data_IF_785049228895
#
_entry.id   IF_785049228895
#
_cell.length_a   1.000
_cell.length_b   1.000
_cell.length_c   1.000
_cell.angle_alpha   90.00
_cell.angle_beta   90.00
_cell.angle_gamma   90.00
#
_symmetry.space_group_name_H-M   'P 1'
#
loop_
_entity.id
_entity.type
_entity.pdbx_description
1 polymer ?
#
# COMPACT_ATOMS: atom_id res chain seq x y z
N UNK A 1 54.45 -22.25 54.17
CA UNK A 1 55.13 -22.61 52.90
C UNK A 1 53.73 -21.34 51.92
N UNK A 2 54.62 -21.21 50.69
CA UNK A 2 53.93 -19.78 50.27
C UNK A 2 52.84 -20.65 49.35
N UNK A 3 51.78 -19.68 48.69
CA UNK A 3 50.91 -19.69 47.28
C UNK A 3 50.30 -20.77 46.72
N UNK A 4 49.05 -20.09 46.37
CA UNK A 4 48.29 -19.26 45.57
C UNK A 4 46.80 -18.76 45.69
N UNK A 5 46.47 -17.23 45.96
CA UNK A 5 46.05 -16.62 44.86
C UNK A 5 45.28 -17.00 43.76
N UNK A 6 43.58 -16.55 43.71
CA UNK A 6 43.08 -16.30 42.65
C UNK A 6 41.77 -15.50 42.99
N UNK A 7 41.79 -13.93 43.06
CA UNK A 7 40.32 -13.49 43.33
C UNK A 7 39.35 -13.27 42.10
N UNK A 8 38.22 -13.56 42.47
CA UNK A 8 37.15 -13.86 41.33
C UNK A 8 35.83 -12.92 41.61
N UNK A 9 35.57 -11.59 40.85
CA UNK A 9 34.45 -10.77 41.37
C UNK A 9 33.66 -11.35 40.50
N UNK A 10 32.46 -11.39 41.47
CA UNK A 10 30.81 -11.65 41.59
C UNK A 10 30.10 -10.55 40.88
N UNK A 11 30.10 -10.17 39.96
CA UNK A 11 29.11 -8.93 39.74
C UNK A 11 27.30 -9.29 39.38
N UNK A 12 26.52 -8.80 40.44
CA UNK A 12 25.36 -9.00 40.97
C UNK A 12 24.59 -8.56 39.82
N UNK A 13 23.92 -9.20 38.62
CA UNK A 13 23.20 -8.61 37.81
C UNK A 13 21.55 -8.89 38.18
N UNK A 14 20.82 -7.30 38.50
CA UNK A 14 19.36 -7.83 39.41
C UNK A 14 19.02 -6.68 37.63
N UNK A 15 18.38 -7.85 36.69
CA UNK A 15 17.12 -7.41 35.74
C UNK A 15 16.03 -7.06 36.61
N UNK A 16 15.64 -5.44 36.38
CA UNK A 16 14.45 -5.11 36.63
C UNK A 16 13.22 -5.22 35.23
N UNK A 17 12.39 -5.51 35.72
CA UNK A 17 11.29 -6.08 34.93
C UNK A 17 10.46 -5.28 34.80
N UNK A 18 10.75 -4.00 34.07
CA UNK A 18 9.38 -2.82 34.26
C UNK A 18 8.29 -3.52 32.80
N UNK A 19 7.06 -4.17 33.38
CA UNK A 19 6.09 -4.14 32.99
C UNK A 19 5.51 -2.71 31.93
N UNK A 20 6.03 -2.93 31.03
CA UNK A 20 5.19 -2.13 30.12
C UNK A 20 4.06 -2.86 29.31
N UNK A 21 2.99 -1.90 29.35
CA UNK A 21 2.22 -1.71 28.64
C UNK A 21 2.78 -1.58 27.14
N UNK A 22 2.48 -2.79 26.37
CA UNK A 22 2.40 -2.40 24.83
C UNK A 22 1.94 -2.05 24.04
N UNK A 23 1.76 -0.60 23.19
CA UNK A 23 0.90 -0.07 22.72
C UNK A 23 -0.26 -0.89 21.31
N UNK A 24 -1.07 -1.25 21.24
CA UNK A 24 -1.35 -1.84 20.13
C UNK A 24 -1.44 -1.17 18.77
N UNK A 25 -0.26 -1.97 18.45
CA UNK A 25 0.00 -1.33 16.74
C UNK A 25 -1.24 -1.49 16.22
N UNK A 26 -2.09 -0.42 15.71
CA UNK A 26 -3.25 -1.01 14.50
C UNK A 26 -2.53 -0.21 13.62
N UNK A 27 -2.18 -0.74 12.64
CA UNK A 27 -1.12 -0.22 10.64
C UNK A 27 -1.94 1.22 10.26
N UNK A 28 -1.67 1.90 10.97
CA UNK A 28 -2.12 3.17 10.04
C UNK A 28 -1.18 3.01 8.80
N UNK A 29 -1.67 2.77 8.03
CA UNK A 29 -1.18 3.54 5.80
C UNK A 29 0.10 4.34 6.38
N UNK A 30 1.26 3.80 6.05
CA UNK A 30 2.65 4.10 5.60
C UNK A 30 2.49 6.06 5.34
N UNK A 31 2.17 7.14 6.25
CA UNK A 31 1.98 8.50 5.17
C UNK A 31 3.85 8.76 4.93
N UNK A 32 3.99 9.11 3.77
CA UNK A 32 4.90 9.68 3.79
C UNK A 32 5.11 10.97 4.21
N UNK A 33 6.84 10.85 5.45
CA UNK A 33 7.05 12.24 6.19
C UNK A 33 7.58 12.92 5.42
N UNK A 34 7.45 14.31 5.97
CA UNK A 34 7.76 15.74 5.20
C UNK A 34 8.99 15.43 4.81
N UNK A 35 9.64 15.35 5.48
CA UNK A 35 11.36 14.85 5.83
C UNK A 35 11.85 14.01 4.84
N UNK A 36 10.87 12.74 4.63
CA UNK A 36 11.15 11.80 3.50
C UNK A 36 11.13 12.38 2.20
N UNK A 37 10.13 13.61 1.68
CA UNK A 37 9.64 14.26 0.46
C UNK A 37 10.70 15.05 0.27
N UNK A 38 11.54 16.09 1.22
CA UNK A 38 12.50 16.91 1.56
C UNK A 38 13.29 16.29 0.65
N UNK A 39 14.02 14.88 1.43
CA UNK A 39 15.43 14.20 0.51
C UNK A 39 15.46 14.11 -0.67
N UNK A 40 14.29 13.22 -0.94
CA UNK A 40 13.99 13.00 -2.07
C UNK A 40 13.64 14.06 -3.10
N UNK A 41 13.51 15.10 -2.85
CA UNK A 41 13.30 16.64 -4.28
C UNK A 41 14.48 17.04 -4.16
N UNK A 42 15.34 16.70 -3.46
CA UNK A 42 17.00 17.24 -3.63
C UNK A 42 17.52 16.47 -4.77
N UNK A 43 17.40 15.25 -4.91
CA UNK A 43 17.94 14.37 -6.37
C UNK A 43 17.01 14.27 -7.12
N UNK A 44 15.71 14.32 -7.03
CA UNK A 44 14.92 13.91 -7.79
C UNK A 44 13.85 15.72 -8.35
N UNK A 45 14.47 16.68 -8.88
CA UNK A 45 13.39 18.02 -8.84
C UNK A 45 12.28 17.28 -9.12
N UNK A 46 11.17 18.10 -8.55
CA UNK A 46 9.42 18.36 -8.96
C UNK A 46 8.87 16.61 -7.99
N UNK A 47 9.33 16.20 -7.28
CA UNK A 47 8.36 15.14 -7.03
C UNK A 47 7.05 15.77 -6.37
N UNK A 48 5.82 14.77 -6.65
CA UNK A 48 4.92 15.30 -6.68
C UNK A 48 4.08 15.15 -4.96
N UNK A 49 2.87 15.66 -5.10
CA UNK A 49 2.60 15.60 -3.42
C UNK A 49 2.52 14.46 -2.59
N UNK A 50 3.04 13.03 -2.75
CA UNK A 50 3.00 11.86 -2.45
C UNK A 50 1.97 11.87 -1.37
N UNK A 51 0.75 11.19 -1.27
CA UNK A 51 0.38 10.75 -0.36
C UNK A 51 0.23 9.50 0.74
N UNK A 52 0.18 8.52 -0.08
CA UNK A 52 -0.12 7.24 -0.11
C UNK A 52 1.28 6.59 -0.99
N UNK A 53 2.26 5.89 0.20
CA UNK A 53 2.89 4.83 -1.30
C UNK A 53 2.99 3.12 -0.42
N UNK A 54 2.23 2.37 -1.18
CA UNK A 54 2.58 0.91 -0.79
C UNK A 54 3.14 0.45 -1.51
N UNK A 55 4.39 -0.52 -1.34
CA UNK A 55 5.32 -1.01 -1.98
C UNK A 55 5.51 -2.53 -1.60
N UNK A 56 4.89 -2.94 -0.28
CA UNK A 56 5.10 -4.14 0.42
C UNK A 56 6.54 -4.60 1.15
N UNK A 57 7.38 -3.72 0.93
CA UNK A 57 8.91 -3.94 1.00
C UNK A 57 8.75 -4.47 2.79
N UNK A 58 8.08 -3.73 3.55
CA UNK A 58 8.00 -4.19 5.22
C UNK A 58 8.15 -5.46 5.10
N UNK A 59 7.27 -6.10 4.55
CA UNK A 59 6.68 -7.79 4.74
C UNK A 59 5.54 -7.40 5.17
N UNK A 60 4.61 -6.27 5.16
CA UNK A 60 3.68 -6.50 5.79
C UNK A 60 2.18 -5.61 4.67
N UNK A 61 1.11 -6.00 5.07
CA UNK A 61 0.13 -5.68 4.05
C UNK A 61 0.12 -4.36 4.26
N UNK A 62 0.54 -2.99 4.50
CA UNK A 62 0.79 -1.71 4.68
C UNK A 62 -0.86 -1.00 4.31
N UNK A 63 -1.78 -1.38 5.20
CA UNK A 63 -2.84 -0.88 5.15
C UNK A 63 -4.04 -1.74 4.03
N UNK A 64 -3.64 -2.68 3.60
CA UNK A 64 -4.32 -3.02 2.52
C UNK A 64 -5.28 -4.36 3.38
N UNK A 65 -6.47 -4.35 3.08
CA UNK A 65 -7.39 -5.66 3.85
C UNK A 65 -8.19 -6.62 2.70
N UNK A 66 -8.50 -7.86 2.92
CA UNK A 66 -9.33 -8.28 1.96
C UNK A 66 -10.80 -7.18 1.67
N UNK A 67 -11.47 -7.45 0.38
CA UNK A 67 -12.49 -6.90 0.56
C UNK A 67 -13.16 -8.10 -0.51
N UNK A 68 -14.61 -8.15 0.79
CA UNK A 68 -15.30 -9.75 0.28
C UNK A 68 -15.05 -10.62 0.93
N UNK A 69 -16.11 -12.01 1.27
CA UNK A 69 -16.16 -13.19 2.19
C UNK A 69 -15.18 -13.64 1.37
N UNK A 70 -14.40 -14.55 2.28
CA UNK A 70 -13.53 -15.52 1.87
C UNK A 70 -12.53 -15.09 0.81
N UNK A 71 -12.02 -13.71 1.19
CA UNK A 71 -10.86 -13.02 0.14
C UNK A 71 -9.97 -13.19 0.97
N UNK A 72 -8.68 -13.43 0.57
CA UNK A 72 -7.82 -14.00 1.35
C UNK A 72 -6.49 -13.03 0.70
N UNK A 73 -5.98 -12.05 1.08
CA UNK A 73 -4.75 -11.25 1.23
C UNK A 73 -3.06 -11.85 1.86
N UNK A 74 -1.89 -11.52 0.68
CA UNK A 74 -0.45 -12.24 1.59
C UNK A 74 0.73 -11.33 0.78
N UNK A 75 1.31 -10.86 1.64
CA UNK A 75 2.34 -10.49 0.97
C UNK A 75 3.65 -11.60 0.29
N UNK A 76 3.98 -11.68 -0.50
CA UNK A 76 4.90 -12.44 -1.16
C UNK A 76 6.19 -12.27 -1.25
N UNK A 77 7.10 -13.21 -2.03
CA UNK A 77 8.68 -12.99 -2.42
C UNK A 77 8.76 -14.04 -3.92
N UNK A 78 7.87 -14.28 -4.45
CA UNK A 78 7.65 -15.12 -6.04
C UNK A 78 7.31 -14.29 -7.02
N UNK A 79 6.83 -13.42 -7.12
CA UNK A 79 6.33 -12.31 -8.41
C UNK A 79 6.08 -10.96 -7.62
N UNK A 80 6.74 -9.93 -8.48
CA UNK A 80 6.76 -8.44 -7.80
C UNK A 80 7.32 -7.61 -9.22
N UNK A 81 6.56 -6.47 -8.70
CA UNK A 81 6.93 -5.57 -9.77
C UNK A 81 8.50 -4.43 -9.81
N UNK A 82 8.42 -4.70 -8.52
CA UNK A 82 9.65 -3.86 -8.23
C UNK A 82 10.19 -4.39 -6.68
N UNK A 83 11.59 -4.29 -6.15
CA UNK A 83 11.66 -4.72 -4.29
C UNK A 83 11.62 -6.56 -4.60
N UNK A 84 11.45 -6.51 -3.69
CA UNK A 84 11.24 -7.98 -3.18
C UNK A 84 9.78 -8.60 -3.02
N UNK A 85 8.89 -7.81 -2.83
CA UNK A 85 7.73 -8.16 -1.99
C UNK A 85 6.77 -7.51 -3.05
N UNK A 86 5.53 -8.40 -3.29
CA UNK A 86 3.87 -7.90 -3.44
C UNK A 86 2.93 -8.66 -2.76
N UNK A 87 1.83 -7.85 -3.24
CA UNK A 87 0.74 -8.47 -2.71
C UNK A 87 -0.19 -9.27 -3.41
N UNK A 88 -0.60 -10.81 -3.22
CA UNK A 88 -1.42 -11.71 -3.70
C UNK A 88 -2.27 -11.72 -3.18
N UNK A 89 -3.23 -11.97 -3.84
CA UNK A 89 -5.01 -12.01 -3.61
C UNK A 89 -5.63 -13.06 -4.21
N UNK A 90 -6.43 -14.08 -3.21
CA UNK A 90 -6.97 -15.31 -3.42
C UNK A 90 -8.59 -15.70 -2.86
N UNK A 91 -9.12 -16.44 -3.36
CA UNK A 91 -10.32 -17.28 -2.36
C UNK A 91 -11.46 -16.23 -3.15
N UNK A 92 -11.40 -14.83 -3.92
CA UNK A 92 -12.36 -14.29 -4.61
C UNK A 92 -13.66 -15.50 -5.17
N UNK A 93 -14.76 -14.85 -5.02
CA UNK A 93 -16.09 -15.80 -5.26
C UNK A 93 -16.72 -14.76 -6.52
N UNK A 94 -16.52 -13.57 -6.43
CA UNK A 94 -17.30 -12.27 -7.44
C UNK A 94 -16.54 -11.30 -8.15
N UNK A 95 -16.71 -10.67 -8.76
CA UNK A 95 -16.02 -9.81 -10.13
C UNK A 95 -15.66 -9.07 -9.03
N UNK A 96 -15.95 -8.20 -7.32
CA UNK A 96 -16.01 -7.42 -7.05
C UNK A 96 -15.09 -7.50 -6.04
N UNK A 97 -14.51 -8.54 -5.56
CA UNK A 97 -13.67 -8.91 -4.80
C UNK A 97 -12.53 -8.85 -5.24
N UNK A 98 -11.69 -8.40 -3.89
CA UNK A 98 -10.15 -8.05 -4.13
C UNK A 98 -9.48 -7.62 -3.14
N UNK A 99 -8.40 -6.91 -2.74
CA UNK A 99 -7.90 -6.12 -2.44
C UNK A 99 -8.64 -4.36 -2.00
N UNK A 100 -8.53 -4.09 -0.87
CA UNK A 100 -9.40 -2.57 -0.23
C UNK A 100 -8.07 -1.97 0.53
N UNK A 101 -8.11 -0.64 0.32
CA UNK A 101 -7.29 0.27 1.03
C UNK A 101 -8.46 1.64 1.36
N UNK A 102 -8.18 1.81 2.90
CA UNK A 102 -8.97 3.03 3.14
C UNK A 102 -8.10 4.28 3.02
N UNK A 103 -9.11 5.32 2.40
CA UNK A 103 -8.25 6.41 2.39
C UNK A 103 -9.02 7.81 2.70
N UNK A 104 -9.90 7.63 3.75
CA UNK A 104 -11.03 8.24 4.00
C UNK A 104 -9.96 9.70 4.97
N UNK A 105 -9.13 9.09 6.16
CA UNK A 105 -8.22 10.11 6.82
C UNK A 105 -7.45 10.78 6.11
N UNK A 106 -7.00 9.94 4.41
CA UNK A 106 -5.70 10.47 3.82
C UNK A 106 -6.05 11.52 2.74
N UNK A 107 -7.19 11.18 1.93
CA UNK A 107 -7.46 12.24 0.71
C UNK A 107 -8.75 13.49 1.50
N UNK A 108 -8.38 14.61 1.26
CA UNK A 108 -9.15 15.95 1.67
C UNK A 108 -9.98 16.50 0.27
N UNK A 109 -11.14 16.68 1.11
CA UNK A 109 -12.34 17.26 0.29
C UNK A 109 -11.93 18.46 -0.71
N UNK A 110 -12.07 19.31 -1.94
CA UNK A 110 -11.32 20.08 -2.51
C UNK A 110 -9.96 19.64 -3.46
N UNK A 111 -9.29 18.39 -3.21
CA UNK A 111 -8.07 18.27 -3.80
C UNK A 111 -8.53 17.19 -5.08
N UNK A 112 -7.71 17.33 -6.03
CA UNK A 112 -7.68 16.34 -6.92
C UNK A 112 -6.14 14.63 -7.00
N UNK A 113 -6.58 14.25 -7.25
CA UNK A 113 -5.46 13.13 -6.67
C UNK A 113 -5.02 12.21 -8.05
N UNK A 114 -3.88 12.06 -8.42
CA UNK A 114 -3.45 11.05 -9.26
C UNK A 114 -3.18 9.61 -8.89
N UNK A 115 -3.41 8.82 -9.37
CA UNK A 115 -3.61 7.09 -8.60
C UNK A 115 -3.01 6.24 -9.72
N UNK A 116 -2.05 5.50 -9.19
CA UNK A 116 -1.45 4.64 -9.91
C UNK A 116 -1.16 3.16 -9.44
N UNK A 117 -1.25 1.97 -9.83
CA UNK A 117 -1.54 0.62 -9.38
C UNK A 117 -0.72 -0.09 -10.25
N UNK A 118 0.27 -1.38 -9.72
CA UNK A 118 0.46 -2.20 -10.73
C UNK A 118 -0.25 -3.64 -10.11
N UNK A 119 -0.59 -4.35 -11.50
CA UNK A 119 -1.23 -5.54 -11.43
C UNK A 119 -0.83 -6.34 -12.27
N UNK A 120 -0.89 -8.02 -11.61
CA UNK A 120 -0.64 -9.51 -12.43
C UNK A 120 -1.43 -10.61 -12.21
N UNK A 121 -1.76 -10.79 -12.88
CA UNK A 121 -2.18 -12.69 -13.02
C UNK A 121 -2.12 -13.77 -13.80
N UNK A 122 -1.92 -14.64 -13.91
CA UNK A 122 -1.16 -15.82 -14.24
C UNK A 122 -1.74 -16.95 -15.13
N UNK A 123 -3.35 -16.09 -15.47
CA UNK A 123 -4.42 -16.63 -16.42
C UNK A 123 -4.13 -16.88 -18.05
N UNK A 124 -4.11 -17.73 -18.67
CA UNK A 124 -3.40 -17.91 -19.99
C UNK A 124 -4.28 -16.63 -21.04
N UNK A 125 -5.43 -16.76 -20.99
CA UNK A 125 -6.10 -15.80 -21.49
C UNK A 125 -5.97 -14.29 -20.73
N UNK A 126 -6.25 -12.74 -21.55
CA UNK A 126 -6.03 -11.66 -21.22
C UNK A 126 -7.61 -11.96 -19.84
N UNK A 127 -7.48 -10.91 -18.87
CA UNK A 127 -8.59 -10.67 -18.42
C UNK A 127 -8.44 -8.69 -17.89
N UNK A 128 -9.79 -8.80 -17.73
CA UNK A 128 -10.28 -7.07 -17.19
C UNK A 128 -10.09 -6.67 -15.84
N UNK A 129 -9.44 -5.62 -16.00
CA UNK A 129 -9.17 -5.77 -13.98
C UNK A 129 -9.04 -3.70 -14.08
N UNK A 130 -9.97 -3.61 -12.85
CA UNK A 130 -10.34 -1.99 -12.71
C UNK A 130 -9.48 -1.89 -11.43
N UNK A 131 -9.24 -0.48 -11.00
CA UNK A 131 -9.49 0.12 -9.98
C UNK A 131 -10.94 1.11 -9.78
N UNK A 132 -11.44 0.84 -8.51
CA UNK A 132 -12.68 1.64 -8.23
C UNK A 132 -12.34 2.02 -6.86
N UNK A 133 -13.16 3.16 -6.60
CA UNK A 133 -13.18 4.23 -5.84
C UNK A 133 -14.56 4.12 -4.77
N UNK A 134 -14.55 3.18 -3.68
CA UNK A 134 -16.21 3.08 -2.93
C UNK A 134 -15.43 4.51 -2.06
N UNK A 135 -17.01 5.15 -2.31
CA UNK A 135 -17.33 6.22 -1.55
C UNK A 135 -18.56 6.48 -1.20
N UNK A 136 -18.52 7.27 0.38
CA UNK A 136 -20.02 8.03 0.49
C UNK A 136 -19.34 8.89 1.33
N UNK A 137 -20.45 10.35 0.70
CA UNK A 137 -20.29 11.38 1.07
C UNK A 137 -21.59 11.36 1.73
N UNK A 138 -21.52 12.82 3.09
CA UNK A 138 -22.70 13.36 3.59
C UNK A 138 -24.16 13.67 2.76
N UNK A 139 -23.70 14.36 1.24
CA UNK A 139 -24.76 14.77 0.52
C UNK A 139 -25.44 13.19 0.07
N UNK A 140 -24.60 12.08 0.13
CA UNK A 140 -25.30 10.81 -0.56
C UNK A 140 -26.13 10.14 0.04
N UNK A 141 -27.28 9.55 -0.35
CA UNK A 141 -28.41 8.57 0.16
C UNK A 141 -27.71 7.25 0.06
N UNK A 142 -26.73 6.39 -0.51
CA UNK A 142 -26.42 5.83 -0.32
C UNK A 142 -24.68 5.75 -0.77
N UNK A 143 -24.19 4.48 -0.52
CA UNK A 143 -23.08 4.32 -1.22
C UNK A 143 -22.43 4.17 -2.87
N UNK A 144 -21.49 5.22 -3.18
CA UNK A 144 -21.36 5.09 -4.78
C UNK A 144 -19.97 4.49 -4.94
N UNK A 145 -19.87 3.99 -6.67
CA UNK A 145 -18.65 3.15 -6.89
C UNK A 145 -18.00 3.62 -8.26
N UNK A 146 -16.94 5.01 -7.88
CA UNK A 146 -16.97 5.76 -9.08
C UNK A 146 -15.05 5.13 -9.91
N UNK A 147 -15.19 4.45 -10.95
CA UNK A 147 -14.30 4.38 -11.88
C UNK A 147 -13.25 4.98 -11.80
N UNK A 148 -11.59 4.42 -11.53
CA UNK A 148 -10.68 5.66 -11.95
C UNK A 148 -10.20 4.92 -13.17
N UNK A 149 -9.75 3.40 -13.19
CA UNK A 149 -9.37 2.96 -14.41
C UNK A 149 -10.32 1.31 -14.30
N UNK A 150 -11.37 1.70 -15.82
CA UNK A 150 -12.18 0.35 -15.75
C UNK A 150 -11.54 -0.53 -16.76
N UNK A 151 -11.91 -1.67 -16.55
CA UNK A 151 -12.10 -2.85 -17.83
C UNK A 151 -11.02 -2.66 -18.39
N UNK A 152 -9.52 -2.35 -17.76
CA UNK A 152 -8.52 -2.29 -18.65
C UNK A 152 -7.60 -4.07 -18.75
N UNK A 153 -7.75 -4.11 -20.34
CA UNK A 153 -7.42 -5.08 -21.03
C UNK A 153 -5.98 -5.73 -20.33
N UNK A 154 -5.25 -6.46 -19.30
CA UNK A 154 -4.18 -7.14 -19.13
C UNK A 154 -3.61 -8.69 -19.42
N UNK A 155 -2.75 -9.24 -19.72
CA UNK A 155 -2.38 -10.06 -20.32
C UNK A 155 -1.86 -10.77 -18.95
N UNK A 156 -1.97 -12.12 -19.70
CA UNK A 156 -1.44 -13.24 -18.04
C UNK A 156 0.10 -13.01 -18.18
N UNK A 157 0.60 -13.29 -16.95
CA UNK A 157 2.15 -13.27 -17.05
C UNK A 157 2.97 -11.83 -17.23
N UNK A 158 2.18 -10.92 -17.15
CA UNK A 158 2.52 -9.44 -17.26
C UNK A 158 2.00 -7.89 -16.04
N UNK A 159 3.32 -7.65 -15.55
CA UNK A 159 2.60 -6.57 -14.91
C UNK A 159 1.85 -5.15 -16.16
N UNK A 160 0.69 -4.71 -15.17
CA UNK A 160 0.17 -3.94 -15.95
C UNK A 160 -0.20 -2.42 -15.00
N UNK A 161 0.44 -1.16 -15.54
CA UNK A 161 -0.23 -0.15 -14.38
C UNK A 161 -1.59 0.44 -14.95
N UNK A 162 -2.36 -0.10 -13.93
CA UNK A 162 -3.57 0.77 -13.82
C UNK A 162 -3.51 2.08 -12.88
N UNK A 163 -4.24 3.22 -13.97
CA UNK A 163 -4.06 4.51 -13.41
C UNK A 163 -5.06 5.30 -13.49
N UNK A 164 -5.39 6.53 -13.41
CA UNK A 164 -6.25 7.82 -13.54
C UNK A 164 -6.39 8.83 -12.14
N UNK A 165 -7.10 10.06 -12.26
CA UNK A 165 -7.46 11.03 -11.54
C UNK A 165 -8.58 10.47 -10.50
N UNK A 166 -8.55 11.03 -9.42
CA UNK A 166 -9.92 10.88 -8.80
C UNK A 166 -9.95 12.46 -7.90
N UNK A 167 -11.22 13.23 -8.04
CA UNK A 167 -11.32 14.21 -7.23
C UNK A 167 -12.40 14.53 -6.32
N UNK A 168 -12.27 14.66 -4.99
CA UNK A 168 -13.30 14.78 -3.95
C UNK A 168 -13.69 16.17 -4.36
N UNK A 169 -15.07 16.43 -3.82
CA UNK A 169 -15.89 17.65 -4.20
C UNK A 169 -15.48 18.70 -2.89
N UNK A 170 -15.19 20.12 -3.42
CA UNK A 170 -15.03 20.86 -1.75
C UNK A 170 -16.60 21.05 -1.13
N UNK A 171 -16.01 20.96 -0.05
CA UNK A 171 -17.53 20.82 1.38
C UNK A 171 -18.47 20.08 1.46
N UNK A 172 -17.83 18.46 1.13
CA UNK A 172 -18.53 17.55 1.16
C UNK A 172 -17.85 16.96 2.79
N UNK A 173 -18.55 16.68 3.87
CA UNK A 173 -17.79 15.38 4.56
C UNK A 173 -17.62 14.14 3.78
N UNK A 174 -16.27 13.34 3.86
CA UNK A 174 -15.91 12.12 3.55
C UNK A 174 -16.63 10.93 4.97
N UNK A 175 -17.97 10.22 4.45
CA UNK A 175 -18.06 9.53 5.70
C UNK A 175 -17.57 8.07 5.08
N UNK A 176 -17.28 7.88 3.83
CA UNK A 176 -16.68 6.61 3.39
C UNK A 176 -15.47 6.58 2.49
N UNK A 177 -14.52 6.05 2.06
CA UNK A 177 -13.53 6.06 1.15
C UNK A 177 -12.53 5.46 1.11
N UNK A 178 -12.40 4.52 0.24
CA UNK A 178 -12.04 3.13 -0.05
C UNK A 178 -11.26 2.58 -1.67
N UNK A 179 -10.28 2.64 -1.87
CA UNK A 179 -9.70 2.28 -3.15
C UNK A 179 -9.37 0.77 -3.09
N UNK A 180 -10.47 -0.26 -4.26
CA UNK A 180 -10.41 -1.61 -4.63
C UNK A 180 -9.84 -1.78 -5.82
N UNK A 181 -9.24 -3.24 -5.98
CA UNK A 181 -9.11 -4.06 -7.06
C UNK A 181 -9.94 -4.44 -7.39
N UNK A 182 -10.45 -4.88 -8.47
CA UNK A 182 -11.16 -5.83 -9.35
C UNK A 182 -11.52 -6.47 -10.54
N UNK A 183 -12.01 -7.64 -10.67
CA UNK A 183 -11.70 -8.19 -11.94
C UNK A 183 -13.25 -8.39 -12.48
N UNK A 184 -13.89 -7.36 -13.15
CA UNK A 184 -15.59 -7.60 -13.04
C UNK A 184 -15.69 -8.67 -13.73
N UNK A 185 -14.86 -9.53 -14.97
CA UNK A 185 -15.54 -10.63 -16.07
C UNK A 185 -14.74 -12.17 -15.01
N UNK A 186 -14.30 -12.25 -13.80
CA UNK A 186 -13.59 -13.08 -13.53
C UNK A 186 -13.61 -13.42 -12.16
N UNK A 187 -14.64 -13.87 -11.38
CA UNK A 187 -14.85 -13.94 -9.93
C UNK A 187 -14.02 -14.72 -9.58
N UNK A 188 -13.09 -15.43 -9.93
CA UNK A 188 -12.09 -16.26 -9.51
C UNK A 188 -10.56 -16.31 -9.83
N UNK A 189 -10.10 -14.88 -10.53
CA UNK A 189 -9.13 -14.84 -10.87
C UNK A 189 -8.13 -14.65 -9.53
N UNK A 190 -7.39 -15.13 -9.28
CA UNK A 190 -6.10 -15.06 -8.16
C UNK A 190 -5.37 -13.73 -8.78
N UNK A 191 -4.87 -12.51 -8.47
CA UNK A 191 -4.00 -11.82 -8.93
C UNK A 191 -3.05 -11.15 -7.91
N UNK A 192 -2.43 -10.18 -8.32
CA UNK A 192 -1.31 -9.61 -7.84
C UNK A 192 -1.23 -8.40 -7.41
N UNK A 193 -1.18 -7.53 -6.89
CA UNK A 193 -0.65 -6.28 -6.98
C UNK A 193 0.42 -5.77 -6.03
N UNK A 194 1.02 -4.24 -6.61
CA UNK A 194 2.86 -3.86 -6.47
C UNK A 194 2.16 -2.04 -6.40
N UNK A 195 3.04 -1.53 -5.76
CA UNK A 195 3.19 -0.27 -6.21
C UNK A 195 2.16 0.81 -6.08
N UNK A 196 1.28 0.93 -5.36
CA UNK A 196 0.62 1.72 -5.12
C UNK A 196 0.52 2.95 -5.10
N UNK A 197 0.54 4.07 -5.55
CA UNK A 197 0.81 5.47 -5.55
C UNK A 197 0.05 6.36 -5.56
N UNK A 198 0.01 7.33 -4.80
CA UNK A 198 -1.56 8.56 -4.90
C UNK A 198 -0.47 9.73 -4.20
N UNK A 199 -0.98 10.30 -5.12
CA UNK A 199 -0.87 12.18 -5.37
C UNK A 199 -1.62 12.92 -5.36
N UNK A 200 -1.25 14.32 -4.53
CA UNK A 200 -2.33 15.05 -4.58
C UNK A 200 -2.08 15.87 -5.98
N UNK A 201 -2.86 16.40 -6.90
CA UNK A 201 -2.53 17.21 -7.66
C UNK A 201 -3.03 16.29 -9.12
N UNK A 202 -3.16 17.45 -10.28
CA UNK A 202 -3.47 16.65 -11.72
C UNK A 202 -2.07 15.86 -12.63
N UNK A 203 -0.87 16.56 -12.04
CA UNK A 203 -0.03 15.95 -12.55
C UNK A 203 -0.04 14.43 -12.27
N UNK A 204 0.30 13.09 -13.04
CA UNK A 204 0.36 11.82 -12.71
C UNK A 204 1.64 11.54 -12.49
N UNK A 205 2.00 10.59 -11.60
CA UNK A 205 3.67 10.48 -11.05
C UNK A 205 3.03 8.68 -10.79
N UNK A 206 4.61 7.47 -10.90
CA UNK A 206 4.38 6.45 -10.82
C UNK A 206 5.81 5.98 -9.93
N UNK A 207 5.85 5.23 -9.31
CA UNK A 207 7.27 4.30 -8.91
C UNK A 207 7.88 3.93 -10.09
N UNK A 208 9.10 4.16 -10.41
CA UNK A 208 9.94 3.17 -11.68
C UNK A 208 10.98 2.90 -10.81
N UNK A 209 11.46 1.82 -11.41
CA UNK A 209 12.67 1.11 -10.64
C UNK A 209 13.70 2.01 -10.19
N UNK A 210 13.62 2.93 -10.60
CA UNK A 210 14.87 3.74 -10.43
C UNK A 210 14.74 4.97 -9.06
N UNK A 211 13.41 4.77 -9.24
CA UNK A 211 12.73 5.74 -7.93
C UNK A 211 12.54 4.89 -6.52
N UNK A 212 12.04 3.78 -7.03
CA UNK A 212 11.68 2.50 -5.88
C UNK A 212 13.43 2.27 -5.52
N UNK A 213 14.44 2.17 -6.38
CA UNK A 213 16.23 2.14 -5.94
C UNK A 213 16.55 3.47 -4.44
N UNK A 214 16.02 4.63 -5.32
CA UNK A 214 16.15 5.66 -4.65
C UNK A 214 15.33 6.09 -3.31
N UNK A 215 14.22 5.88 -3.24
CA UNK A 215 13.84 5.53 -2.25
C UNK A 215 14.30 4.73 -1.21
N UNK A 216 14.46 3.20 -1.65
CA UNK A 216 14.83 2.19 -1.04
C UNK A 216 16.45 2.64 -0.67
N UNK A 217 17.37 3.42 -1.05
CA UNK A 217 18.91 4.10 -0.56
C UNK A 217 18.63 4.91 0.53
N UNK A 218 17.39 5.92 0.07
CA UNK A 218 17.58 7.00 1.27
C UNK A 218 16.53 6.38 2.67
N UNK A 219 15.60 5.49 2.48
CA UNK A 219 14.55 5.18 2.85
C UNK A 219 14.72 3.58 3.60
N UNK A 220 15.73 2.90 3.73
CA UNK A 220 15.92 1.64 4.27
C UNK A 220 14.83 1.86 5.43
N UNK A 221 14.37 2.44 6.34
CA UNK A 221 13.53 2.15 7.56
C UNK A 221 12.05 2.57 7.23
N UNK A 222 12.29 2.80 5.77
CA UNK A 222 10.17 2.51 4.78
C UNK A 222 9.96 1.57 4.39
N UNK A 223 11.24 1.15 4.00
CA UNK A 223 10.88 -0.43 2.88
C UNK A 223 11.08 -1.42 3.85
N UNK A 224 11.25 -1.89 5.02
CA UNK A 224 11.59 -2.65 6.04
C UNK A 224 10.90 -2.76 7.28
#
# INVERSE_FOLDING_TARGET
MYKKLSYLLLVLFLIFVVSGCAPKETGMPIAVSQEAVKEVTKEVPNIPNAVLITTFESGKEEGWTPNGEGVSIAVVDKDTHTGKYSLYITGRKVGWNGAQIQLKDLLKPGKTYSISLWVKHNSELPQHIGITMRRRYDSDSSTQYDWISHNQETPGGKWIELSGTYQIPAGVNILDLALYVEVPSNSTLDLYIDDLVIVEGKQSFRITPELFNLFASYFKDYLN
#
